data_IF_743868837341
#
_entry.id   IF_743868837341
#
_cell.length_a   1.000
_cell.length_b   1.000
_cell.length_c   1.000
_cell.angle_alpha   90.00
_cell.angle_beta   90.00
_cell.angle_gamma   90.00
#
_symmetry.space_group_name_H-M   'P 1'
#
loop_
_entity.id
_entity.type
_entity.pdbx_description
1 polymer ?
#
# COMPACT_ATOMS: atom_id res chain seq x y z
N UNK A 1 -7.68 3.47 -8.54
CA UNK A 1 -7.99 3.49 -7.54
C UNK A 1 -7.50 2.29 -7.08
N UNK A 2 -7.31 2.06 -5.86
CA UNK A 2 -7.30 0.70 -4.98
C UNK A 2 -8.45 0.78 -3.81
N UNK A 3 -9.50 0.16 -3.79
CA UNK A 3 -10.82 -0.29 -3.06
C UNK A 3 -10.59 -0.43 -1.56
N UNK A 4 -9.37 -1.24 -1.52
CA UNK A 4 -8.49 -2.15 -0.46
C UNK A 4 -7.34 -2.73 0.00
N UNK A 5 -6.59 -3.29 0.74
CA UNK A 5 -5.73 -3.72 0.63
C UNK A 5 -5.87 -5.45 1.80
N UNK A 6 -5.01 -6.47 1.05
CA UNK A 6 -5.30 -7.68 2.11
C UNK A 6 -3.47 -7.54 2.42
N UNK A 7 -3.14 -7.90 3.82
CA UNK A 7 -2.43 -7.79 4.40
C UNK A 7 -1.80 -8.76 4.89
N UNK A 8 -0.95 -9.80 5.11
CA UNK A 8 -0.54 -10.85 5.10
C UNK A 8 1.14 -10.85 6.16
N UNK A 9 0.30 -10.90 7.49
CA UNK A 9 1.61 -10.40 8.61
C UNK A 9 2.85 -11.43 8.66
N UNK A 10 2.77 -12.74 7.95
CA UNK A 10 3.79 -13.39 8.04
C UNK A 10 4.47 -13.64 6.69
N UNK A 11 3.72 -13.10 5.94
CA UNK A 11 4.22 -13.37 4.58
C UNK A 11 4.82 -11.77 4.46
N UNK A 12 4.76 -10.97 5.18
CA UNK A 12 5.00 -9.26 5.34
C UNK A 12 4.57 -8.71 3.45
N UNK A 13 3.80 -9.24 3.19
CA UNK A 13 2.88 -9.01 1.61
C UNK A 13 1.57 -8.18 2.09
N UNK A 14 1.53 -7.46 0.91
CA UNK A 14 0.56 -6.78 0.98
C UNK A 14 0.11 -6.54 -0.54
N UNK A 15 -1.50 -7.01 -1.07
CA UNK A 15 -2.60 -6.90 -1.88
C UNK A 15 -3.57 -6.40 -2.05
N UNK A 16 -3.73 -5.95 -3.29
CA UNK A 16 -5.08 -5.32 -3.64
C UNK A 16 -5.41 -5.61 -4.83
N UNK A 17 -6.83 -5.28 -5.39
CA UNK A 17 -6.99 -4.54 -6.79
C UNK A 17 -7.04 -3.53 -7.17
N UNK A 18 -6.11 -3.44 -8.36
CA UNK A 18 -6.11 -1.66 -8.81
C UNK A 18 -6.87 -1.79 -10.39
N UNK A 19 -7.33 -0.53 -10.17
CA UNK A 19 -8.29 -0.23 -11.52
C UNK A 19 -8.14 1.31 -11.82
N UNK A 20 -7.38 1.42 -12.97
CA UNK A 20 -6.70 2.78 -13.52
C UNK A 20 -8.41 3.30 -14.09
N UNK A 21 -8.31 4.52 -13.56
CA UNK A 21 -9.44 5.45 -14.17
C UNK A 21 -9.22 6.46 -15.74
N UNK A 22 -9.90 6.80 -16.16
CA UNK A 22 -9.62 7.67 -17.17
C UNK A 22 -8.63 8.76 -16.65
N UNK A 23 -9.09 9.51 -15.69
CA UNK A 23 -7.87 10.28 -14.88
C UNK A 23 -6.14 9.91 -15.13
N UNK A 24 -6.10 8.81 -15.20
CA UNK A 24 -5.06 7.84 -15.71
C UNK A 24 -4.24 7.81 -16.82
N UNK A 25 -5.15 8.19 -17.87
CA UNK A 25 -4.91 7.98 -19.21
C UNK A 25 -3.89 8.96 -19.44
N UNK A 26 -2.68 8.82 -20.66
CA UNK A 26 -1.66 8.97 -21.14
C UNK A 26 -2.25 9.03 -23.30
N UNK A 27 -2.77 7.98 -23.45
CA UNK A 27 -2.75 8.37 -25.11
C UNK A 27 -3.64 6.75 -25.22
N UNK A 28 -5.19 7.42 -26.10
CA UNK A 28 -5.74 5.96 -26.92
C UNK A 28 -6.25 5.31 -25.83
N UNK A 29 -6.89 5.39 -24.75
CA UNK A 29 -7.57 4.34 -24.00
C UNK A 29 -5.88 3.90 -23.07
N UNK A 30 -4.91 4.39 -23.22
CA UNK A 30 -3.91 3.53 -22.00
C UNK A 30 -3.14 4.17 -21.21
N UNK A 31 -3.10 3.43 -19.82
CA UNK A 31 -2.69 3.91 -18.65
C UNK A 31 -1.48 4.89 -18.97
N UNK A 32 -1.46 6.04 -18.42
CA UNK A 32 0.27 6.39 -18.24
C UNK A 32 1.27 5.64 -17.44
N UNK A 33 2.17 5.12 -17.84
CA UNK A 33 3.33 4.61 -17.27
C UNK A 33 3.19 5.07 -15.17
N UNK A 34 3.32 6.43 -15.54
CA UNK A 34 3.79 7.77 -14.75
C UNK A 34 2.64 7.07 -13.62
N UNK A 35 1.22 6.84 -13.91
CA UNK A 35 0.15 6.25 -12.83
C UNK A 35 0.44 4.91 -12.07
N UNK A 36 0.66 4.00 -13.45
CA UNK A 36 1.23 3.10 -12.75
C UNK A 36 2.01 2.93 -11.56
N UNK A 37 3.33 3.78 -11.75
CA UNK A 37 4.47 3.45 -10.88
C UNK A 37 3.83 4.00 -9.75
N UNK A 38 2.97 5.02 -9.68
CA UNK A 38 2.83 5.92 -8.32
C UNK A 38 1.66 5.15 -7.66
N UNK A 39 0.55 3.98 -8.62
CA UNK A 39 0.41 2.65 -7.75
C UNK A 39 0.80 1.49 -6.98
N UNK A 40 2.28 1.46 -7.92
CA UNK A 40 3.44 0.42 -7.18
C UNK A 40 3.73 1.51 -5.45
N UNK A 41 4.21 2.78 -5.73
CA UNK A 41 4.74 3.74 -5.04
C UNK A 41 3.79 3.27 -3.40
N UNK A 42 2.64 3.73 -3.76
CA UNK A 42 1.80 3.53 -2.58
C UNK A 42 1.64 2.29 -1.97
N UNK A 43 1.59 1.09 -2.62
CA UNK A 43 2.05 -0.23 -1.79
C UNK A 43 3.17 -0.39 -1.47
N UNK A 44 4.56 0.22 -1.85
CA UNK A 44 5.71 0.41 -1.13
C UNK A 44 5.20 0.77 0.21
N UNK A 45 4.65 2.49 -0.08
CA UNK A 45 4.84 2.98 1.36
C UNK A 45 3.80 1.82 2.62
N UNK A 46 2.96 1.61 2.02
CA UNK A 46 1.88 0.87 2.73
C UNK A 46 2.47 -0.35 3.51
N UNK A 47 3.55 -1.30 2.84
CA UNK A 47 3.80 -2.64 2.87
C UNK A 47 5.43 -1.79 3.88
N UNK A 48 5.82 -0.87 3.63
CA UNK A 48 6.65 -0.15 4.64
C UNK A 48 6.47 -0.20 6.26
N UNK A 49 5.08 0.58 6.24
CA UNK A 49 4.29 0.71 7.34
C UNK A 49 3.90 -0.14 8.18
N UNK A 50 3.41 -1.16 7.31
CA UNK A 50 2.77 -2.60 7.99
C UNK A 50 3.90 -3.59 8.83
N UNK A 51 4.93 -3.27 7.62
CA UNK A 51 6.07 -4.59 7.98
C UNK A 51 7.18 -4.26 9.06
N UNK A 52 6.99 -3.45 9.59
CA UNK A 52 8.33 -2.38 10.33
C UNK A 52 7.57 -2.37 11.64
N UNK A 53 6.79 -2.45 12.35
CA UNK A 53 6.75 -2.09 13.17
C UNK A 53 6.40 -0.58 13.90
N UNK A 54 6.74 0.60 12.81
CA UNK A 54 7.06 2.43 13.87
C UNK A 54 5.84 2.67 13.75
N UNK A 55 4.69 1.91 13.77
CA UNK A 55 3.46 2.42 13.44
C UNK A 55 2.66 3.12 12.21
N UNK A 56 1.70 3.48 12.25
CA UNK A 56 0.90 4.35 11.00
C UNK A 56 1.93 5.04 10.16
N UNK A 57 1.81 5.61 9.02
CA UNK A 57 2.49 6.86 8.26
C UNK A 57 3.88 6.76 8.51
N UNK A 58 4.65 5.85 9.29
CA UNK A 58 5.89 6.23 9.60
C UNK A 58 6.71 5.31 8.96
N UNK A 59 7.24 6.40 7.69
CA UNK A 59 8.51 6.03 6.87
C UNK A 59 8.28 6.88 5.57
N UNK A 60 9.49 6.65 4.44
CA UNK A 60 9.54 7.99 3.67
C UNK A 60 9.84 6.87 2.14
N UNK A 61 9.16 6.91 0.93
CA UNK A 61 9.62 6.29 -0.04
C UNK A 61 11.52 7.15 -0.20
N UNK A 62 12.28 6.44 -0.81
CA UNK A 62 13.77 6.68 -1.31
C UNK A 62 14.03 6.91 -2.47
N UNK A 63 13.21 5.49 -3.18
CA UNK A 63 13.55 4.93 -4.45
C UNK A 63 12.89 4.56 -4.50
N UNK A 64 12.07 4.35 -6.12
CA UNK A 64 11.36 4.19 -6.56
C UNK A 64 11.95 3.37 -8.16
N UNK A 65 12.11 2.19 -8.70
CA UNK A 65 12.46 1.97 -9.75
C UNK A 65 11.61 0.67 -10.56
N UNK A 66 10.79 1.38 -11.31
CA UNK A 66 9.75 0.61 -11.85
C UNK A 66 10.28 0.31 -13.48
N UNK A 67 9.80 -1.22 -13.37
CA UNK A 67 9.97 -1.84 -15.47
C UNK A 67 8.14 -1.58 -15.56
N UNK A 68 8.10 -0.81 -16.50
CA UNK A 68 7.10 -1.46 -17.23
C UNK A 68 7.27 -2.44 -18.32
N UNK A 69 6.52 -3.19 -18.32
CA UNK A 69 6.27 -4.36 -19.03
C UNK A 69 5.37 -4.77 -19.95
N UNK A 70 4.18 -3.96 -19.85
CA UNK A 70 3.04 -4.13 -20.53
C UNK A 70 1.84 -2.64 -20.58
N UNK A 71 1.29 -2.83 -21.30
CA UNK A 71 0.23 -1.59 -21.63
C UNK A 71 -0.87 -1.71 -20.57
N UNK A 72 -1.35 -1.05 -19.72
CA UNK A 72 -2.66 -1.01 -19.44
C UNK A 72 -3.80 -0.31 -20.22
N UNK A 73 -4.64 -1.43 -20.35
CA UNK A 73 -6.01 -0.45 -20.70
C UNK A 73 -6.91 0.32 -19.51
N UNK A 74 -7.03 1.80 -19.40
CA UNK A 74 -8.06 2.47 -18.81
C UNK A 74 -9.19 1.86 -18.54
N UNK A 75 -10.04 1.37 -17.40
CA UNK A 75 -10.79 0.63 -16.96
C UNK A 75 -10.46 -1.50 -16.67
N UNK A 76 -9.11 -1.33 -17.20
CA UNK A 76 -8.65 -2.99 -16.54
C UNK A 76 -8.56 -2.73 -15.21
N UNK A 77 -8.83 -3.80 -14.09
CA UNK A 77 -8.47 -4.59 -12.77
C UNK A 77 -7.49 -5.28 -13.18
N UNK A 78 -6.16 -4.84 -12.39
CA UNK A 78 -5.43 -5.98 -12.14
C UNK A 78 -5.12 -5.98 -10.59
N UNK A 79 -3.80 -7.00 -10.31
CA UNK A 79 -3.72 -7.30 -8.70
C UNK A 79 -2.63 -6.44 -8.94
N UNK A 80 -2.75 -5.94 -7.70
CA UNK A 80 -1.20 -4.99 -7.18
C UNK A 80 -0.52 -5.64 -6.30
N UNK A 81 0.78 -6.36 -5.98
CA UNK A 81 1.16 -6.32 -4.39
C UNK A 81 2.57 -6.25 -4.39
N UNK A 82 2.71 -6.07 -3.47
CA UNK A 82 4.14 -5.80 -2.81
C UNK A 82 4.71 -6.53 -1.50
N UNK A 83 5.95 -6.75 -1.31
CA UNK A 83 6.33 -7.55 0.08
C UNK A 83 7.70 -7.12 0.42
N UNK A 84 8.16 -7.40 1.66
CA UNK A 84 9.39 -6.50 2.40
C UNK A 84 10.39 -7.92 1.48
N UNK A 85 11.47 -7.25 0.69
CA UNK A 85 12.21 -8.33 0.39
C UNK A 85 13.24 -8.40 1.15
N UNK A 86 14.13 -7.17 2.15
CA UNK A 86 14.96 -7.23 2.86
C UNK A 86 14.69 -6.09 4.15
N UNK A 87 15.58 -5.95 5.63
CA UNK A 87 15.46 -4.77 6.35
C UNK A 87 17.04 -4.86 6.49
N UNK A 88 17.28 -3.40 6.13
CA UNK A 88 18.29 -3.48 6.96
C UNK A 88 18.90 -2.20 7.98
N UNK A 89 18.83 -1.98 8.80
CA UNK A 89 18.52 -1.35 10.03
C UNK A 89 17.30 -0.41 9.66
N UNK A 90 17.23 0.47 9.31
CA UNK A 90 16.02 1.75 8.62
C UNK A 90 15.44 1.15 7.25
N UNK A 91 16.43 0.65 6.47
CA UNK A 91 16.34 0.55 5.20
C UNK A 91 15.65 -0.28 4.72
N UNK A 92 14.10 -0.27 4.41
CA UNK A 92 13.13 -1.51 3.81
C UNK A 92 13.27 -1.71 2.47
N UNK A 93 13.50 -2.87 1.92
CA UNK A 93 13.62 -3.25 0.46
C UNK A 93 12.52 -3.83 0.12
N UNK A 94 11.93 -3.30 -0.99
CA UNK A 94 10.50 -4.03 -0.75
C UNK A 94 10.03 -4.24 -2.33
N UNK A 95 9.70 -5.08 -2.38
CA UNK A 95 9.66 -5.79 -4.44
C UNK A 95 7.64 -5.25 -4.54
N UNK A 96 7.61 -5.24 -5.39
CA UNK A 96 6.42 -5.36 -6.13
C UNK A 96 5.92 -5.42 -7.42
N UNK A 97 4.89 -5.68 -7.30
CA UNK A 97 4.16 -6.70 -9.10
C UNK A 97 3.09 -6.27 -9.26
N UNK A 98 2.89 -5.90 -10.53
CA UNK A 98 1.32 -5.61 -11.13
C UNK A 98 1.00 -6.66 -12.34
N UNK A 99 0.55 -7.47 -12.09
CA UNK A 99 -0.21 -8.61 -13.19
C UNK A 99 -1.88 -8.58 -13.08
N UNK A 100 -2.21 -9.62 -14.21
CA UNK A 100 -3.40 -9.90 -14.61
C UNK A 100 -3.76 -11.55 -13.52
N UNK A 101 -4.74 -11.91 -13.39
CA UNK A 101 -5.46 -13.37 -13.26
C UNK A 101 -4.84 -14.50 -13.46
N UNK A 102 -4.03 -14.13 -15.01
CA UNK A 102 -3.23 -15.42 -15.87
C UNK A 102 -2.12 -15.08 -14.84
N UNK A 103 -1.39 -14.27 -14.37
CA UNK A 103 0.20 -14.08 -14.13
C UNK A 103 0.96 -13.32 -14.54
N UNK A 104 0.14 -12.84 -15.83
CA UNK A 104 0.73 -11.96 -16.52
C UNK A 104 1.30 -10.46 -16.35
N UNK A 105 2.30 -10.41 -16.12
CA UNK A 105 2.91 -9.24 -15.55
C UNK A 105 2.87 -8.23 -16.11
N UNK A 106 2.65 -7.08 -15.86
CA UNK A 106 2.47 -5.54 -16.57
C UNK A 106 3.31 -4.43 -15.99
N UNK A 107 3.70 -4.30 -15.05
CA UNK A 107 4.99 -4.18 -13.79
C UNK A 107 5.35 -4.22 -13.00
N UNK A 108 6.99 -4.29 -12.81
CA UNK A 108 7.77 -4.42 -11.43
C UNK A 108 8.19 -3.23 -10.93
N UNK A 109 8.25 -3.30 -9.57
CA UNK A 109 9.34 -2.04 -9.10
C UNK A 109 10.02 -3.01 -7.92
N UNK A 110 11.16 -2.64 -8.10
CA UNK A 110 12.38 -2.23 -6.62
C UNK A 110 12.62 -0.76 -6.26
N UNK A 111 11.53 -0.55 -4.82
CA UNK A 111 11.50 0.33 -3.98
C UNK A 111 12.78 0.71 -2.44
N UNK A 112 12.53 1.28 -2.12
CA UNK A 112 13.66 1.69 -0.62
C UNK A 112 12.43 2.86 0.10
N UNK A 113 12.45 2.52 0.91
CA UNK A 113 11.93 3.30 1.79
C UNK A 113 12.63 3.15 3.28
N UNK A 114 12.40 4.41 4.24
CA UNK A 114 13.37 4.63 5.48
C UNK A 114 12.19 4.19 6.53
N UNK A 115 12.14 3.58 7.56
CA UNK A 115 11.60 3.35 8.49
C UNK A 115 11.49 4.17 9.11
N UNK A 116 10.34 4.95 9.89
CA UNK A 116 10.52 5.55 11.40
C UNK A 116 10.84 6.99 10.94
N UNK A 117 10.82 7.42 9.77
CA UNK A 117 11.30 8.65 9.41
C UNK A 117 10.29 9.59 9.48
N UNK A 118 10.99 10.47 10.57
CA UNK A 118 10.27 11.92 10.68
C UNK A 118 10.82 13.12 9.53
N UNK A 119 9.27 13.28 9.09
CA UNK A 119 9.55 14.42 7.40
C UNK A 119 9.38 15.70 8.25
N UNK A 120 8.70 15.98 9.77
CA UNK A 120 8.42 16.64 10.10
C UNK A 120 9.40 17.24 11.53
N UNK A 121 9.31 18.60 12.04
CA UNK A 121 10.43 18.94 13.15
C UNK A 121 9.47 18.74 14.55
N UNK A 122 8.33 18.94 13.98
CA UNK A 122 6.89 19.17 15.50
C UNK A 122 6.63 17.64 15.02
N UNK A 123 6.56 17.08 16.83
CA UNK A 123 5.47 16.34 16.54
C UNK A 123 4.26 16.25 16.51
N UNK A 124 3.12 15.73 15.72
CA UNK A 124 2.17 15.81 15.25
C UNK A 124 1.07 14.33 15.92
N UNK A 125 -0.69 14.48 15.68
CA UNK A 125 -1.26 13.74 15.83
C UNK A 125 -1.15 12.13 15.02
N UNK A 126 -0.13 12.57 14.03
CA UNK A 126 0.11 11.27 13.42
C UNK A 126 1.24 10.43 13.95
N UNK A 127 1.98 10.93 14.54
CA UNK A 127 3.21 10.13 15.28
C UNK A 127 2.74 9.83 16.49
N UNK A 128 1.25 9.91 17.14
CA UNK A 128 0.62 9.01 18.60
C UNK A 128 -0.22 7.47 17.73
N UNK A 129 -0.21 7.81 16.94
CA UNK A 129 -1.27 6.57 16.22
C UNK A 129 -0.64 5.02 16.06
N UNK A 130 -1.40 3.94 16.38
CA UNK A 130 -0.87 3.30 16.22
C UNK A 130 -1.94 2.10 15.13
N UNK A 131 -1.28 0.89 14.90
CA UNK A 131 -2.02 -0.09 13.64
C UNK A 131 -2.88 -1.01 15.03
N UNK A 132 -4.17 -0.75 14.95
CA UNK A 132 -4.95 -1.46 15.71
C UNK A 132 -5.25 -3.14 14.92
N UNK A 133 -5.30 -4.29 15.14
CA UNK A 133 -5.23 -5.72 14.64
C UNK A 133 -6.41 -6.19 16.02
N UNK A 134 -7.59 -6.25 14.70
CA UNK A 134 -8.35 -7.61 14.81
C UNK A 134 -8.74 -8.63 14.45
N UNK A 135 -8.03 -9.44 15.49
CA UNK A 135 -8.25 -11.38 15.03
C UNK A 135 -9.14 -11.80 14.47
N UNK A 136 -10.33 -11.62 15.11
CA UNK A 136 -11.34 -11.84 14.80
C UNK A 136 -12.13 -11.33 13.41
N UNK A 137 -11.83 -10.12 12.95
CA UNK A 137 -12.59 -9.87 11.78
C UNK A 137 -11.45 -9.92 10.97
N UNK A 138 -10.32 -10.14 10.97
CA UNK A 138 -9.42 -10.24 10.32
C UNK A 138 -8.97 -8.99 9.20
N UNK A 139 -8.90 -7.72 10.42
CA UNK A 139 -8.67 -6.02 9.86
C UNK A 139 -7.64 -5.50 10.33
N UNK A 140 -6.47 -4.78 9.46
CA UNK A 140 -6.00 -3.87 10.22
C UNK A 140 -6.14 -2.17 9.50
N UNK A 141 -6.64 -1.43 10.86
CA UNK A 141 -6.90 -0.07 10.90
C UNK A 141 -5.97 0.93 11.76
N UNK A 142 -5.51 2.09 11.16
CA UNK A 142 -4.98 3.13 12.20
C UNK A 142 -5.75 3.67 13.28
N UNK A 143 -5.40 3.77 14.10
CA UNK A 143 -6.09 4.00 15.64
C UNK A 143 -7.18 5.20 15.25
N UNK A 144 -6.50 6.48 14.08
CA UNK A 144 -7.01 7.96 14.32
C UNK A 144 -8.24 7.45 12.74
N UNK A 145 -8.30 6.58 12.15
CA UNK A 145 -9.13 6.25 11.48
C UNK A 145 -10.58 5.57 12.54
N UNK A 146 -11.36 6.33 12.98
CA UNK A 146 -12.39 6.54 13.65
C UNK A 146 -13.22 5.21 13.70
N UNK A 147 -13.19 4.10 14.29
CA UNK A 147 -13.19 2.52 14.74
C UNK A 147 -14.83 2.88 13.65
N UNK A 148 -15.57 2.23 13.26
CA UNK A 148 -16.84 2.05 13.39
C UNK A 148 -17.24 1.20 14.60
N UNK A 149 -18.24 2.39 15.31
CA UNK A 149 -18.37 2.12 16.76
C UNK A 149 -18.71 0.81 16.88
N UNK A 150 -17.62 -0.46 17.29
CA UNK A 150 -18.25 -1.79 18.03
C UNK A 150 -18.87 -1.44 19.11
N UNK A 151 -20.42 -0.55 18.92
CA UNK A 151 -21.54 -1.42 19.68
C UNK A 151 -22.74 -0.11 19.20
N UNK A 152 -23.49 -0.27 18.22
CA UNK A 152 -24.75 -0.37 18.70
C UNK A 152 -25.32 -1.07 19.53
N UNK A 153 -25.49 -0.06 20.79
CA UNK A 153 -26.39 -1.04 21.51
C UNK A 153 -27.46 -1.69 21.06
N UNK A 154 -27.31 -3.16 21.01
CA UNK A 154 -28.77 -3.79 21.60
C UNK A 154 -28.93 -3.65 23.13
N UNK A 155 -29.88 -3.29 23.55
CA UNK A 155 -30.13 -3.24 24.52
C UNK A 155 -29.86 -1.71 25.27
N UNK A 156 -30.88 -1.07 25.74
CA UNK A 156 -31.35 0.09 26.45
C UNK A 156 -32.41 0.91 25.84
N UNK A 157 -34.16 0.31 26.43
CA UNK A 157 -35.20 0.89 25.75
C UNK A 157 -36.02 0.55 25.29
#
# INVERSE_FOLDING_TARGET
RIPCYFYSREEKTLSGPVTFGPGSESHRGLCHGGAMTSALDDVLGHVCFLGTGHGPWSGATVQVNCKLAKPVRVGQTLLIEGRVAKQEKKKVFIEGILKDEEGTVYATMDGISIAGAKLQKEESELDRRAWHYDEVRRTVSDSGWGLPDSETKLMGG
#
